data_IF_175198970978
#
_entry.id   IF_175198970978
#
_cell.length_a   1.000
_cell.length_b   1.000
_cell.length_c   1.000
_cell.angle_alpha   90.00
_cell.angle_beta   90.00
_cell.angle_gamma   90.00
#
_symmetry.space_group_name_H-M   'P 1'
#
loop_
_entity.id
_entity.type
_entity.pdbx_description
1 polymer ?
#
# COMPACT_ATOMS: atom_id res chain seq x y z
N UNK A 1 11.62 10.37 -0.85
CA UNK A 1 12.58 10.80 0.91
C UNK A 1 10.91 9.38 0.87
N UNK A 2 11.36 7.93 1.53
CA UNK A 2 10.47 7.49 1.99
C UNK A 2 9.38 8.06 3.40
N UNK A 3 8.18 7.97 2.86
CA UNK A 3 6.70 8.60 3.58
C UNK A 3 6.16 7.55 4.46
N UNK A 4 6.24 7.96 5.72
CA UNK A 4 4.74 6.86 6.32
C UNK A 4 3.71 7.22 5.66
N UNK A 5 2.67 6.00 6.10
CA UNK A 5 1.01 6.21 5.54
C UNK A 5 0.60 7.45 5.27
N UNK A 6 0.51 8.29 6.77
CA UNK A 6 -0.05 9.21 6.89
C UNK A 6 0.42 10.81 6.30
N UNK A 7 2.33 10.66 6.29
CA UNK A 7 2.71 11.39 5.53
C UNK A 7 2.46 10.99 3.36
N UNK A 8 1.95 10.08 3.56
CA UNK A 8 2.15 9.88 1.95
C UNK A 8 0.81 10.02 1.47
N UNK A 9 -0.71 9.98 2.61
CA UNK A 9 -1.90 10.50 1.98
C UNK A 9 -2.05 11.88 2.28
N UNK A 10 -1.69 12.48 3.47
CA UNK A 10 -1.83 13.62 3.38
C UNK A 10 -1.26 14.45 2.48
N UNK A 11 -0.26 14.02 1.91
CA UNK A 11 0.89 14.81 0.85
C UNK A 11 -0.02 14.64 -0.52
N UNK A 12 -0.64 13.57 -1.14
CA UNK A 12 -1.43 12.97 -2.11
C UNK A 12 -2.54 14.16 -2.22
N UNK A 13 -3.36 14.18 -0.94
CA UNK A 13 -4.49 14.82 -0.75
C UNK A 13 -4.41 16.07 -1.05
N UNK A 14 -3.38 16.72 -0.46
CA UNK A 14 -3.03 17.97 -0.72
C UNK A 14 -2.68 18.68 -2.09
N UNK A 15 -1.65 17.93 -2.96
CA UNK A 15 -2.02 17.55 -4.52
C UNK A 15 -3.18 17.91 -5.14
N UNK A 16 -3.21 16.57 -4.61
CA UNK A 16 -5.09 16.41 -5.41
C UNK A 16 -6.37 17.65 -4.93
N UNK A 17 -6.20 17.86 -3.67
CA UNK A 17 -6.94 18.89 -3.64
C UNK A 17 -6.37 20.42 -4.47
N UNK A 18 -5.52 20.65 -4.42
CA UNK A 18 -5.01 21.76 -5.03
C UNK A 18 -4.74 21.73 -6.67
N UNK A 19 -5.00 20.81 -7.22
CA UNK A 19 -5.44 20.14 -8.30
C UNK A 19 -7.12 20.25 -8.96
N UNK A 20 -7.80 20.35 -7.75
CA UNK A 20 -9.41 20.41 -7.83
C UNK A 20 -10.10 21.14 -7.33
N UNK A 21 -9.63 22.09 -6.89
CA UNK A 21 -10.03 23.53 -6.36
C UNK A 21 -11.24 23.58 -6.86
N UNK A 22 -11.93 23.99 -8.26
CA UNK A 22 -13.29 23.91 -8.80
C UNK A 22 -14.27 22.95 -8.29
N UNK A 23 -13.76 21.66 -7.98
CA UNK A 23 -14.44 20.45 -7.59
C UNK A 23 -14.62 20.50 -6.05
N UNK A 24 -14.07 21.21 -5.43
CA UNK A 24 -14.11 21.13 -3.76
C UNK A 24 -15.01 21.29 -3.35
N UNK A 25 -16.41 21.65 -3.64
CA UNK A 25 -17.86 21.59 -2.92
C UNK A 25 -18.50 19.87 -3.64
N UNK A 26 -17.95 19.44 -4.41
CA UNK A 26 -18.25 18.00 -4.78
C UNK A 26 -17.76 17.20 -3.98
N UNK A 27 -16.01 17.23 -3.97
CA UNK A 27 -15.31 16.34 -2.88
C UNK A 27 -15.53 16.24 -1.47
N UNK A 28 -16.42 17.54 -0.98
CA UNK A 28 -16.39 17.86 0.29
C UNK A 28 -18.15 17.35 0.68
N UNK A 29 -19.24 17.07 -0.47
CA UNK A 29 -20.19 16.43 -0.63
C UNK A 29 -20.03 15.25 -0.48
N UNK A 30 -18.99 14.09 -1.41
CA UNK A 30 -18.70 12.99 -1.14
C UNK A 30 -18.10 12.40 0.24
N UNK A 31 -17.20 13.53 0.57
CA UNK A 31 -17.02 13.54 2.38
C UNK A 31 -18.06 13.42 3.27
N UNK A 32 -18.76 14.00 3.24
CA UNK A 32 -19.85 14.28 4.51
C UNK A 32 -20.82 13.01 3.80
N UNK A 33 -21.26 13.09 2.53
CA UNK A 33 -22.53 12.07 2.63
C UNK A 33 -23.65 13.02 1.57
N UNK A 34 -24.05 12.11 1.00
CA UNK A 34 -25.47 12.96 -0.16
C UNK A 34 -26.41 13.51 0.82
N UNK A 35 -26.71 12.98 2.23
CA UNK A 35 -28.00 12.91 2.69
C UNK A 35 -27.57 14.38 3.57
N UNK A 36 -26.41 14.78 3.64
CA UNK A 36 -25.67 15.83 4.52
C UNK A 36 -25.94 17.34 3.45
N UNK A 37 -25.33 18.43 4.33
CA UNK A 37 -25.71 20.20 3.94
C UNK A 37 -24.22 20.57 3.97
N UNK A 38 -23.72 20.84 3.33
CA UNK A 38 -22.34 21.85 3.43
C UNK A 38 -22.27 22.66 4.07
N UNK A 39 -23.12 23.70 4.45
CA UNK A 39 -23.41 24.72 5.24
C UNK A 39 -23.55 24.47 6.58
N UNK A 40 -23.74 23.02 6.93
CA UNK A 40 -23.96 22.97 8.96
C UNK A 40 -22.28 22.65 9.33
N UNK A 41 -21.57 22.48 7.81
CA UNK A 41 -20.16 22.11 8.28
C UNK A 41 -19.02 22.96 7.86
N UNK A 42 -18.96 23.96 7.58
CA UNK A 42 -18.24 25.05 7.64
C UNK A 42 -18.54 25.90 8.52
N UNK A 43 -17.42 27.08 8.50
CA UNK A 43 -17.77 28.12 9.40
C UNK A 43 -17.78 29.04 8.95
N UNK A 44 -18.46 30.20 9.45
CA UNK A 44 -18.42 31.46 8.86
C UNK A 44 -16.98 32.32 8.26
N UNK A 45 -17.35 32.08 6.90
CA UNK A 45 -16.26 32.82 5.93
C UNK A 45 -15.80 31.34 5.41
N UNK A 46 -15.89 30.11 6.04
CA UNK A 46 -14.78 29.00 5.64
C UNK A 46 -15.25 28.70 3.80
N UNK A 47 -14.60 28.30 3.21
CA UNK A 47 -15.09 27.67 1.85
C UNK A 47 -14.64 26.18 2.02
N UNK A 48 -15.23 25.25 1.12
CA UNK A 48 -15.20 23.65 0.73
C UNK A 48 -14.16 23.76 0.55
N UNK A 49 -12.88 24.12 -0.19
CA UNK A 49 -11.48 24.25 -0.54
C UNK A 49 -10.96 24.16 0.80
N UNK A 50 -10.94 25.26 2.52
CA UNK A 50 -10.31 25.83 3.29
C UNK A 50 -10.75 24.54 4.21
N UNK A 51 -11.77 24.07 3.67
CA UNK A 51 -12.07 22.34 4.73
C UNK A 51 -11.78 21.26 4.32
N UNK A 52 -11.47 21.59 2.94
CA UNK A 52 -10.58 19.85 3.18
C UNK A 52 -8.78 20.12 2.73
N UNK A 53 -8.98 21.25 2.37
CA UNK A 53 -7.43 21.72 3.02
C UNK A 53 -7.31 21.53 4.46
N UNK A 54 -8.22 21.86 5.46
CA UNK A 54 -7.88 21.38 6.84
C UNK A 54 -8.27 20.19 7.18
N UNK A 55 -8.99 18.93 6.60
CA UNK A 55 -8.93 17.45 6.76
C UNK A 55 -7.49 16.92 6.52
N UNK A 56 -6.83 17.49 5.43
CA UNK A 56 -5.98 16.85 4.84
C UNK A 56 -4.34 17.50 5.97
N UNK A 57 -5.07 17.88 7.23
CA UNK A 57 -4.01 18.04 7.81
C UNK A 57 -4.43 17.23 9.44
N UNK A 58 -5.78 16.41 9.26
CA UNK A 58 -6.13 15.94 10.40
C UNK A 58 -6.33 14.18 10.25
N UNK A 59 -7.03 13.80 9.27
CA UNK A 59 -7.13 11.94 9.37
C UNK A 59 -6.53 11.57 7.91
N UNK A 60 -5.12 10.98 7.48
CA UNK A 60 -5.11 10.29 6.26
C UNK A 60 -5.91 9.03 6.66
N UNK A 61 -6.35 8.32 7.59
CA UNK A 61 -7.06 7.16 7.71
C UNK A 61 -8.35 7.18 6.78
N UNK A 62 -9.38 8.61 7.95
CA UNK A 62 -10.25 9.04 6.68
C UNK A 62 -10.65 8.87 5.84
N UNK A 63 -9.62 10.21 5.21
CA UNK A 63 -9.17 10.39 3.90
C UNK A 63 -9.31 9.02 3.18
N UNK A 64 -7.93 8.00 3.72
CA UNK A 64 -8.20 6.58 2.61
C UNK A 64 -9.27 5.83 2.31
N UNK A 65 -9.74 5.34 3.84
CA UNK A 65 -11.09 4.92 3.67
C UNK A 65 -12.42 5.89 2.65
N UNK A 66 -12.06 6.51 2.84
CA UNK A 66 -13.55 7.19 1.50
C UNK A 66 -13.17 7.45 0.07
N UNK A 67 -11.76 7.44 -0.04
CA UNK A 67 -11.83 7.66 -1.56
C UNK A 67 -11.27 6.05 -2.36
N UNK A 68 -10.27 5.47 -1.16
CA UNK A 68 -9.27 4.17 -1.40
C UNK A 68 -10.03 2.42 -0.58
N UNK A 69 -10.57 2.77 0.40
CA UNK A 69 -10.90 1.25 1.54
C UNK A 69 -11.53 0.77 0.73
N UNK A 70 -11.82 -0.38 0.76
CA UNK A 70 -12.74 -1.67 0.46
C UNK A 70 -14.10 -1.11 0.05
N UNK A 71 -14.36 -0.64 0.76
CA UNK A 71 -16.12 0.00 0.87
C UNK A 71 -16.30 1.62 0.09
N UNK A 72 -15.75 2.30 -0.35
CA UNK A 72 -15.30 3.38 -1.14
C UNK A 72 -16.13 3.60 -1.88
N UNK A 73 -17.56 4.56 -1.93
CA UNK A 73 -18.27 4.43 -3.61
C UNK A 73 -17.41 5.53 -4.52
N UNK A 74 -17.50 4.56 -5.24
CA UNK A 74 -16.55 5.10 -6.76
C UNK A 74 -16.78 5.95 -7.91
N UNK A 75 -18.36 5.56 -7.52
CA UNK A 75 -19.43 5.96 -8.65
C UNK A 75 -19.63 7.36 -8.46
N UNK A 76 -18.90 8.09 -7.86
CA UNK A 76 -18.86 9.62 -7.77
C UNK A 76 -17.66 10.45 -7.82
N UNK A 77 -16.20 9.90 -8.01
CA UNK A 77 -15.32 10.13 -8.15
C UNK A 77 -14.99 11.23 -8.91
N UNK A 78 -13.54 12.07 -9.39
CA UNK A 78 -13.36 13.02 -10.60
C UNK A 78 -12.74 11.99 -11.58
N UNK A 79 -12.95 12.17 -12.51
CA UNK A 79 -12.48 10.93 -13.76
C UNK A 79 -10.90 10.95 -13.62
N UNK A 80 -10.11 11.81 -12.74
CA UNK A 80 -8.69 11.63 -13.13
C UNK A 80 -8.24 10.90 -11.61
N UNK A 81 -9.17 10.11 -10.67
CA UNK A 81 -8.63 9.82 -9.27
C UNK A 81 -8.32 8.07 -9.96
N UNK A 82 -7.09 7.66 -9.23
CA UNK A 82 -6.06 6.50 -9.24
C UNK A 82 -7.47 5.33 -8.70
N UNK A 83 -7.55 4.55 -9.43
CA UNK A 83 -7.70 3.54 -8.75
C UNK A 83 -6.97 2.63 -7.04
N UNK A 84 -7.53 2.26 -6.09
CA UNK A 84 -7.07 1.77 -5.40
C UNK A 84 -5.87 1.16 -5.47
N UNK A 85 -6.07 -0.15 -6.55
CA UNK A 85 -4.45 -0.47 -7.16
C UNK A 85 -3.24 0.27 -7.16
N UNK A 86 -3.74 1.08 -8.32
CA UNK A 86 -2.83 2.04 -9.04
C UNK A 86 -2.33 2.86 -7.78
N UNK A 87 -3.15 3.52 -6.54
CA UNK A 87 -3.10 4.59 -5.58
C UNK A 87 -1.64 4.05 -4.70
N UNK A 88 -1.87 2.58 -4.26
CA UNK A 88 -1.41 1.38 -3.35
C UNK A 88 0.38 0.94 -4.17
N UNK A 89 0.09 0.86 -5.58
CA UNK A 89 1.31 0.36 -5.84
C UNK A 89 2.23 1.61 -6.21
N UNK A 90 2.22 2.57 -6.21
CA UNK A 90 2.73 3.72 -6.20
C UNK A 90 3.47 4.68 -4.65
N UNK A 91 2.47 3.98 -3.32
CA UNK A 91 2.61 4.30 -2.57
C UNK A 91 3.48 3.09 -1.78
N UNK A 92 3.39 1.74 -2.12
CA UNK A 92 4.25 0.68 -1.80
C UNK A 92 5.75 0.87 -2.45
N UNK A 93 5.59 1.59 -3.67
CA UNK A 93 7.40 1.75 -4.39
C UNK A 93 7.95 3.05 -3.69
N UNK A 94 7.34 3.85 -3.13
CA UNK A 94 7.77 5.02 -2.59
C UNK A 94 8.48 4.47 -1.37
N UNK A 95 8.05 3.22 -0.90
CA UNK A 95 8.03 2.92 1.18
C UNK A 95 9.14 1.98 0.54
N UNK A 96 9.68 1.55 -0.43
CA UNK A 96 11.02 0.69 -0.36
C UNK A 96 11.57 1.32 -1.90
N UNK A 97 12.58 1.81 -1.85
CA UNK A 97 13.52 1.83 -2.72
C UNK A 97 14.60 1.67 -3.45
N UNK A 98 15.04 -0.08 -3.55
CA UNK A 98 15.57 -0.78 -3.98
C UNK A 98 15.81 -0.79 -4.77
N UNK A 99 16.69 -1.64 -5.73
CA UNK A 99 16.00 -2.03 -7.40
C UNK A 99 16.58 -3.16 -7.58
N UNK A 100 15.79 -4.38 -6.98
CA UNK A 100 15.92 -5.61 -7.58
C UNK A 100 14.92 -5.73 -8.80
N UNK A 101 15.47 -6.65 -9.67
CA UNK A 101 13.97 -6.61 -10.94
C UNK A 101 12.62 -7.63 -10.77
N UNK A 102 12.31 -7.53 -9.56
CA UNK A 102 11.50 -8.95 -9.14
C UNK A 102 10.70 -7.88 -8.03
N UNK A 103 11.07 -6.65 -8.17
CA UNK A 103 10.16 -5.68 -6.73
C UNK A 103 9.17 -5.51 -7.36
N UNK A 104 8.87 -4.83 -8.62
CA UNK A 104 7.93 -3.79 -9.15
C UNK A 104 6.34 -5.08 -9.65
N UNK A 105 7.22 -6.16 -9.85
CA UNK A 105 6.35 -7.37 -10.03
C UNK A 105 5.22 -8.10 -8.40
N UNK A 106 6.39 -7.94 -7.46
CA UNK A 106 6.21 -8.47 -5.98
C UNK A 106 4.96 -7.02 -5.35
N UNK A 107 5.21 -5.86 -5.70
CA UNK A 107 4.77 -4.50 -4.75
C UNK A 107 3.21 -5.11 -5.87
N UNK A 108 3.16 -4.85 -7.35
CA UNK A 108 2.20 -4.92 -7.92
C UNK A 108 0.92 -6.13 -7.09
N UNK A 109 1.80 -7.15 -6.64
CA UNK A 109 0.90 -8.14 -6.40
C UNK A 109 0.32 -7.96 -4.91
N UNK A 110 1.22 -7.48 -4.15
CA UNK A 110 0.82 -6.79 -2.80
C UNK A 110 -0.18 -5.79 -2.69
N UNK A 111 -0.14 -4.88 -3.63
CA UNK A 111 -1.01 -4.02 -4.33
C UNK A 111 -2.42 -4.32 -4.43
N UNK A 112 -2.85 -5.01 -5.38
CA UNK A 112 -3.65 -6.12 -5.68
C UNK A 112 -4.70 -7.45 -4.38
N UNK A 113 -3.61 -7.49 -3.64
CA UNK A 113 -4.22 -8.00 -2.63
C UNK A 113 -4.63 -6.96 -1.06
N UNK A 114 -3.83 -5.73 -0.88
CA UNK A 114 -4.29 -4.80 -0.11
C UNK A 114 -5.84 -3.88 -0.32
N UNK A 115 -5.64 -3.95 -1.79
CA UNK A 115 -6.84 -3.37 -2.21
C UNK A 115 -8.56 -3.72 -1.79
N UNK A 116 -8.10 -5.39 -1.00
CA UNK A 116 -9.33 -5.78 -0.43
C UNK A 116 -9.73 -5.48 1.27
N UNK A 117 -8.96 -4.57 1.82
CA UNK A 117 -8.64 -3.84 2.88
C UNK A 117 -9.27 -2.65 3.10
N UNK A 118 -9.76 -2.25 4.20
CA UNK A 118 -10.01 -0.87 4.36
C UNK A 118 -9.22 0.00 4.27
N UNK A 119 -7.41 -0.76 5.07
CA UNK A 119 -6.40 0.15 4.98
C UNK A 119 -5.28 -1.44 4.53
N UNK A 120 -4.12 -0.40 3.90
CA UNK A 120 -3.04 -1.36 3.60
C UNK A 120 -2.27 -2.30 5.12
N UNK A 121 -2.67 -1.34 6.55
CA UNK A 121 -2.05 -1.94 7.67
C UNK A 121 -3.12 -3.43 7.56
N UNK A 122 -3.97 -3.30 7.99
CA UNK A 122 -4.77 -4.22 7.68
C UNK A 122 -4.43 -5.47 6.81
N UNK A 123 -3.79 -5.14 5.79
CA UNK A 123 -3.45 -6.96 4.95
C UNK A 123 -1.68 -7.10 5.79
N UNK A 124 -1.13 -6.16 5.82
CA UNK A 124 0.42 -5.98 6.34
C UNK A 124 -0.13 -6.74 7.45
N UNK A 125 -1.05 -6.69 8.52
CA UNK A 125 -1.15 -7.47 9.76
C UNK A 125 -1.41 -8.55 9.58
N UNK A 126 -3.15 -8.91 8.56
CA UNK A 126 -2.79 -10.06 8.60
C UNK A 126 -1.64 -11.24 8.23
N UNK A 127 -0.65 -10.94 6.70
CA UNK A 127 0.04 -11.45 6.50
C UNK A 127 0.88 -11.63 7.11
N UNK A 128 1.61 -10.57 8.18
CA UNK A 128 2.72 -11.08 9.15
C UNK A 128 2.15 -11.87 10.13
N UNK A 129 1.05 -13.17 10.13
CA UNK A 129 0.60 -14.06 11.13
C UNK A 129 1.57 -15.08 10.63
N UNK A 130 0.55 -15.15 9.01
CA UNK A 130 0.75 -16.27 8.00
C UNK A 130 2.24 -16.12 6.96
N UNK A 131 2.06 -15.16 6.53
CA UNK A 131 3.08 -15.05 5.07
C UNK A 131 2.57 -15.74 3.97
N UNK A 132 3.42 -16.14 2.86
CA UNK A 132 3.09 -16.68 1.83
C UNK A 132 2.43 -18.55 2.10
N UNK A 133 3.07 -18.66 3.45
CA UNK A 133 2.30 -20.33 3.85
C UNK A 133 0.63 -20.21 4.27
N UNK A 134 0.40 -19.17 4.50
CA UNK A 134 -1.09 -18.64 4.40
C UNK A 134 -2.07 -18.92 3.22
N UNK A 135 -1.36 -19.00 1.97
CA UNK A 135 -1.67 -19.37 0.97
C UNK A 135 -3.07 -17.82 0.54
N UNK A 136 -2.41 -16.73 1.15
CA UNK A 136 -2.93 -15.72 0.59
C UNK A 136 -2.33 -14.92 -0.69
N UNK A 137 -1.03 -15.21 -0.90
CA UNK A 137 -0.19 -14.83 -1.88
C UNK A 137 -0.10 -15.61 -3.00
N UNK A 138 -1.73 -15.11 -4.03
CA UNK A 138 -1.85 -16.19 -5.36
C UNK A 138 -0.66 -16.99 -5.95
N UNK A 139 -0.14 -15.88 -6.47
CA UNK A 139 1.03 -16.21 -7.12
C UNK A 139 2.06 -17.26 -6.86
N UNK A 140 1.94 -17.34 -5.30
CA UNK A 140 3.16 -18.57 -4.73
C UNK A 140 2.27 -19.84 -4.13
N UNK A 141 1.10 -20.07 -4.37
CA UNK A 141 0.32 -21.20 -3.22
C UNK A 141 1.16 -22.28 -4.31
N UNK A 142 1.52 -22.33 -5.68
CA UNK A 142 1.82 -23.67 -6.14
C UNK A 142 3.66 -23.18 -6.62
N UNK A 143 4.14 -24.62 -6.25
CA UNK A 143 5.26 -24.75 -6.28
C UNK A 143 6.01 -24.60 -7.78
N UNK A 144 5.11 -25.10 -8.80
CA UNK A 144 4.75 -24.65 -10.21
C UNK A 144 5.21 -23.44 -10.64
N UNK A 145 4.77 -22.47 -10.21
CA UNK A 145 4.93 -21.13 -10.38
C UNK A 145 6.14 -20.88 -9.71
N UNK A 146 6.18 -20.54 -8.24
CA UNK A 146 7.66 -20.14 -7.51
C UNK A 146 8.68 -20.89 -8.35
N UNK A 147 8.64 -22.04 -8.80
CA UNK A 147 9.71 -22.14 -9.21
C UNK A 147 10.36 -21.26 -10.64
N UNK A 148 8.66 -21.23 -11.32
CA UNK A 148 9.02 -20.66 -12.80
C UNK A 148 9.51 -18.96 -12.74
N UNK A 149 8.70 -17.92 -11.84
CA UNK A 149 9.69 -16.90 -10.98
C UNK A 149 10.64 -17.19 -10.54
N UNK A 150 11.31 -17.68 -9.57
CA UNK A 150 12.67 -17.93 -9.19
C UNK A 150 13.73 -18.32 -10.64
N UNK A 151 12.83 -18.44 -11.70
CA UNK A 151 13.97 -19.19 -12.94
C UNK A 151 14.31 -17.77 -13.27
N UNK A 152 13.27 -16.58 -13.28
CA UNK A 152 13.40 -15.43 -13.97
C UNK A 152 13.97 -14.43 -13.48
N UNK A 153 13.92 -14.81 -12.20
CA UNK A 153 14.97 -13.86 -11.21
C UNK A 153 15.49 -13.89 -10.31
N UNK A 154 16.11 -15.37 -10.92
CA UNK A 154 17.50 -16.00 -9.78
C UNK A 154 18.42 -15.10 -9.34
N UNK A 155 18.78 -14.22 -10.11
CA UNK A 155 20.17 -13.83 -9.95
C UNK A 155 19.97 -12.44 -8.61
N UNK A 156 18.78 -11.92 -8.90
CA UNK A 156 18.51 -10.78 -8.41
C UNK A 156 18.11 -11.44 -6.51
N UNK A 157 17.06 -12.34 -6.60
CA UNK A 157 16.51 -12.81 -5.39
C UNK A 157 17.32 -13.52 -4.46
N UNK A 158 18.45 -14.04 -5.14
CA UNK A 158 19.15 -14.76 -4.49
C UNK A 158 20.47 -13.63 -3.84
N UNK A 159 20.68 -12.45 -4.74
CA UNK A 159 21.39 -11.30 -4.58
C UNK A 159 20.68 -10.46 -2.88
N UNK A 160 19.24 -10.17 -3.18
CA UNK A 160 18.22 -10.14 -2.17
C UNK A 160 18.66 -10.76 -0.84
N UNK A 161 19.11 -12.02 -1.13
CA UNK A 161 19.13 -13.33 0.72
C UNK A 161 20.26 -12.86 1.12
N UNK A 162 21.42 -12.79 -0.32
CA UNK A 162 22.90 -12.48 0.43
C UNK A 162 22.76 -10.99 1.06
N UNK A 163 22.44 -9.98 0.30
CA UNK A 163 22.25 -8.55 0.86
C UNK A 163 21.42 -8.47 2.15
N UNK A 164 20.63 -9.41 2.58
CA UNK A 164 19.70 -9.58 3.78
C UNK A 164 20.75 -10.21 5.12
N UNK A 165 21.18 -11.10 4.32
CA UNK A 165 22.14 -12.20 5.43
C UNK A 165 23.79 -11.29 5.77
N UNK A 166 24.22 -10.45 5.15
CA UNK A 166 25.28 -9.74 5.52
C UNK A 166 24.82 -8.52 6.35
N UNK A 167 23.68 -8.18 6.57
CA UNK A 167 23.11 -7.13 7.13
C UNK A 167 22.81 -7.45 8.37
N UNK A 168 21.82 -8.63 8.76
CA UNK A 168 21.98 -9.66 10.24
C UNK A 168 23.30 -10.31 10.77
N UNK A 169 24.31 -10.82 9.65
CA UNK A 169 25.67 -11.24 10.23
C UNK A 169 25.31 -12.52 10.43
N UNK A 170 23.71 -13.53 9.75
CA UNK A 170 24.13 -14.69 10.09
C UNK A 170 22.99 -15.37 8.74
N UNK A 171 23.45 -16.47 8.11
CA UNK A 171 22.14 -17.21 7.05
C UNK A 171 20.81 -17.70 7.30
N UNK A 172 20.23 -17.46 6.34
CA UNK A 172 18.80 -17.35 6.69
C UNK A 172 18.56 -19.05 6.88
N UNK A 173 17.46 -19.39 7.44
CA UNK A 173 17.39 -20.65 7.30
C UNK A 173 15.88 -21.28 7.08
N UNK A 174 16.19 -22.02 5.97
CA UNK A 174 15.01 -22.84 5.61
C UNK A 174 14.42 -23.90 6.49
N UNK A 175 14.23 -23.61 7.52
CA UNK A 175 13.72 -24.64 8.88
C UNK A 175 12.29 -25.45 8.23
N UNK A 176 11.42 -25.24 7.09
CA UNK A 176 10.41 -25.51 6.86
C UNK A 176 10.55 -27.08 6.12
N UNK A 177 12.06 -27.19 5.55
CA UNK A 177 13.06 -27.40 4.37
C UNK A 177 12.16 -27.90 2.98
N UNK A 178 11.52 -26.79 2.80
CA UNK A 178 10.81 -25.97 1.75
C UNK A 178 12.03 -26.45 0.67
N UNK A 179 11.58 -26.78 -0.79
CA UNK A 179 12.37 -26.78 -2.02
C UNK A 179 12.71 -25.23 -2.06
N UNK A 180 13.94 -25.06 -2.49
CA UNK A 180 15.23 -24.16 -2.46
C UNK A 180 14.35 -22.87 -2.91
N UNK A 181 13.92 -22.87 -4.26
CA UNK A 181 12.93 -21.80 -5.23
C UNK A 181 11.49 -21.69 -4.33
N UNK A 182 11.38 -22.24 -3.51
CA UNK A 182 9.57 -22.07 -2.79
C UNK A 182 10.48 -21.02 -1.68
N UNK A 183 11.63 -21.70 -0.96
CA UNK A 183 12.10 -21.03 0.11
C UNK A 183 12.19 -19.67 -0.05
N UNK A 184 12.95 -19.45 -0.85
CA UNK A 184 13.81 -17.79 -1.81
C UNK A 184 12.24 -17.15 -2.02
N UNK A 185 11.34 -17.40 -3.23
CA UNK A 185 10.10 -16.76 -3.81
C UNK A 185 9.52 -16.24 -2.51
N UNK A 186 9.22 -17.08 -1.58
CA UNK A 186 8.60 -16.58 -0.10
C UNK A 186 9.22 -15.37 0.73
N UNK A 187 10.42 -16.19 1.09
CA UNK A 187 11.51 -15.27 1.47
C UNK A 187 11.14 -14.08 1.34
N UNK A 188 11.91 -13.41 -0.16
CA UNK A 188 12.29 -12.54 -0.72
C UNK A 188 10.33 -11.50 -0.75
N UNK A 189 9.50 -12.03 -0.99
CA UNK A 189 8.01 -11.38 -0.63
C UNK A 189 7.59 -11.14 0.73
N UNK A 190 8.28 -11.79 1.52
CA UNK A 190 7.72 -11.81 3.21
C UNK A 190 8.64 -10.39 3.21
N UNK A 191 10.01 -10.37 3.24
CA UNK A 191 10.91 -9.45 3.62
C UNK A 191 10.35 -8.26 3.06
N UNK A 192 10.58 -8.21 1.87
CA UNK A 192 10.25 -7.19 1.09
C UNK A 192 8.73 -6.60 1.76
N UNK A 193 7.55 -7.63 2.03
CA UNK A 193 6.18 -6.64 2.54
C UNK A 193 6.48 -6.13 3.65
N UNK A 194 7.37 -6.86 4.63
CA UNK A 194 7.81 -6.22 6.06
C UNK A 194 8.52 -4.78 6.03
N UNK A 195 9.79 -5.04 4.86
CA UNK A 195 9.94 -3.62 4.39
C UNK A 195 9.02 -2.27 4.29
N UNK A 196 8.12 -2.60 3.57
CA UNK A 196 6.98 -1.63 2.88
C UNK A 196 6.28 -1.06 4.49
N UNK A 197 5.91 -2.29 4.96
CA UNK A 197 4.72 -2.50 6.49
C UNK A 197 5.69 -1.12 7.45
N UNK A 198 7.29 -1.79 7.65
CA UNK A 198 7.34 -0.63 8.56
C UNK A 198 8.03 0.74 7.70
N UNK A 199 8.23 0.93 6.57
CA UNK A 199 8.31 2.37 6.26
C UNK A 199 6.90 2.87 6.58
N UNK A 200 6.08 2.45 6.02
CA UNK A 200 4.43 2.84 6.21
C UNK A 200 4.01 2.74 7.84
N UNK A 201 4.18 2.02 8.69
CA UNK A 201 4.10 2.15 9.64
C UNK A 201 4.69 1.95 10.81
N UNK A 202 5.78 2.58 10.88
CA UNK A 202 7.00 2.56 11.97
C UNK A 202 6.73 1.31 13.24
N UNK A 203 5.70 2.38 13.74
CA UNK A 203 5.36 2.34 15.33
C UNK A 203 4.67 0.53 15.35
N UNK A 204 4.75 0.12 14.48
CA UNK A 204 3.32 -1.12 14.56
C UNK A 204 4.32 -2.06 13.89
N UNK A 205 5.00 -2.08 13.27
CA UNK A 205 6.12 -3.05 12.47
C UNK A 205 7.69 -3.24 12.61
#
# INVERSE_FOLDING_TARGET
>A
MEQTFEQYVLSWWTEYIENHQDDSKRLMELFIGEEETIEDYLDEGETPYDWLMTKGEEDAEEIYEHFFGYCADRSILADDLPDTETFLTEMFKQAYTEKYDFVDELIEDMAGHAEGYDTPYGFFHDFSYGGCSSGMIGMFVYNSDCKRFYIQHIDDLEAFVEDFEEEIGEPVRNDKHLPHYVFICWFCYEELAYNVARTLYPESF
#
